data_IF_599014636773
#
_entry.id   IF_599014636773
#
_cell.length_a   1.000
_cell.length_b   1.000
_cell.length_c   1.000
_cell.angle_alpha   90.00
_cell.angle_beta   90.00
_cell.angle_gamma   90.00
#
_symmetry.space_group_name_H-M   'P 1'
#
loop_
_entity.id
_entity.type
_entity.pdbx_description
1 polymer ?
#
# COMPACT_ATOMS: atom_id res chain seq x y z
N UNK A 1 16.84 7.34 -25.37
CA UNK A 1 16.61 6.37 -23.62
C UNK A 1 17.75 8.37 -23.28
N UNK A 2 19.22 7.97 -23.39
CA UNK A 2 20.25 8.85 -22.66
C UNK A 2 20.38 10.19 -22.68
N UNK A 3 20.09 10.62 -23.69
CA UNK A 3 19.04 12.20 -24.13
C UNK A 3 18.63 13.13 -23.13
N UNK A 4 17.27 12.17 -23.41
CA UNK A 4 16.11 12.62 -22.60
C UNK A 4 15.97 12.47 -21.69
N UNK A 5 16.94 11.47 -20.69
CA UNK A 5 17.18 11.39 -19.82
C UNK A 5 17.96 12.41 -18.88
N UNK A 6 19.39 13.03 -19.89
CA UNK A 6 19.94 14.28 -19.01
C UNK A 6 19.13 14.86 -18.81
N UNK A 7 18.29 15.47 -20.37
CA UNK A 7 16.98 16.81 -20.27
C UNK A 7 16.72 16.68 -18.88
N UNK A 8 15.70 15.56 -18.39
CA UNK A 8 15.55 15.54 -16.95
C UNK A 8 15.94 15.88 -15.99
N UNK A 9 17.04 15.24 -16.11
CA UNK A 9 18.12 15.29 -14.68
C UNK A 9 18.23 16.99 -14.71
N UNK A 10 18.96 17.57 -15.97
CA UNK A 10 19.08 18.77 -16.11
C UNK A 10 18.23 19.92 -15.79
N UNK A 11 16.98 19.38 -16.18
CA UNK A 11 15.35 20.45 -15.31
C UNK A 11 15.83 19.94 -13.66
N UNK A 12 15.66 18.93 -13.23
CA UNK A 12 15.50 18.37 -12.22
C UNK A 12 16.80 19.26 -11.21
N UNK A 13 18.24 19.45 -11.80
CA UNK A 13 18.82 20.57 -11.02
C UNK A 13 18.75 21.83 -10.93
N UNK A 14 17.79 22.32 -12.36
CA UNK A 14 17.82 23.85 -12.18
C UNK A 14 16.57 24.25 -11.14
N UNK A 15 15.93 23.32 -10.93
CA UNK A 15 14.79 22.91 -9.99
C UNK A 15 15.14 23.27 -9.03
N UNK A 16 16.15 22.44 -8.01
CA UNK A 16 16.82 22.58 -7.46
C UNK A 16 17.51 24.28 -7.12
N UNK A 17 18.39 24.58 -7.70
CA UNK A 17 18.77 26.07 -8.15
C UNK A 17 18.35 27.05 -7.41
N UNK A 18 17.19 26.94 -8.11
CA UNK A 18 16.03 27.87 -8.31
C UNK A 18 15.16 27.82 -7.13
N UNK A 19 14.99 26.96 -6.13
CA UNK A 19 14.40 26.43 -5.38
C UNK A 19 15.02 26.93 -3.84
N UNK A 20 16.29 26.68 -4.40
CA UNK A 20 17.51 26.37 -3.06
C UNK A 20 17.68 25.35 -2.00
N UNK A 21 18.62 24.93 -1.58
CA UNK A 21 19.05 23.72 -0.52
C UNK A 21 19.99 24.87 0.30
N UNK A 22 20.02 23.84 1.86
CA UNK A 22 21.39 24.01 2.39
C UNK A 22 22.35 23.29 2.89
N UNK A 23 21.88 21.84 1.83
CA UNK A 23 23.25 20.61 2.10
C UNK A 23 23.38 20.08 0.44
N UNK A 24 22.58 19.46 0.16
CA UNK A 24 22.24 18.58 -0.89
C UNK A 24 21.16 19.01 -1.85
N UNK A 25 21.57 19.50 -3.42
CA UNK A 25 20.57 19.58 -4.27
C UNK A 25 19.00 18.98 -4.07
N UNK A 26 19.50 17.33 -3.79
CA UNK A 26 18.70 16.63 -3.60
C UNK A 26 16.98 17.20 -2.45
N UNK A 27 17.53 17.92 -1.66
CA UNK A 27 16.62 18.79 -0.30
C UNK A 27 15.77 19.63 -1.16
N UNK A 28 16.28 19.99 -1.67
CA UNK A 28 14.99 20.97 -2.67
C UNK A 28 14.16 19.94 -3.28
N UNK A 29 14.65 19.23 -3.75
CA UNK A 29 13.26 18.18 -4.58
C UNK A 29 12.73 17.26 -3.62
N UNK A 30 13.16 17.04 -2.23
CA UNK A 30 12.58 16.27 -0.89
C UNK A 30 11.24 16.92 -0.76
N UNK A 31 11.82 18.00 -0.34
CA UNK A 31 10.59 19.40 0.13
C UNK A 31 9.08 19.04 -0.12
N UNK A 32 8.74 18.75 -1.79
CA UNK A 32 7.65 18.24 -2.54
C UNK A 32 7.35 17.47 -2.17
N UNK A 33 7.87 16.53 -1.61
CA UNK A 33 7.18 15.31 -1.14
C UNK A 33 7.29 14.45 0.22
N UNK A 34 8.36 15.26 0.87
CA UNK A 34 8.95 14.92 2.90
C UNK A 34 8.68 16.56 2.76
N UNK A 35 7.64 17.25 3.18
CA UNK A 35 8.23 18.72 3.64
C UNK A 35 8.84 18.87 4.68
N UNK A 36 10.06 19.23 5.30
CA UNK A 36 10.77 19.93 6.56
C UNK A 36 11.84 18.73 6.53
N UNK A 37 11.80 17.68 5.57
CA UNK A 37 13.09 16.41 5.89
C UNK A 37 14.12 16.97 5.21
N UNK A 38 15.33 16.71 5.09
CA UNK A 38 16.76 16.74 4.14
C UNK A 38 17.25 15.17 4.04
N UNK A 39 18.34 15.19 3.32
CA UNK A 39 18.98 14.03 3.04
C UNK A 39 19.56 13.62 4.27
N UNK A 40 20.17 14.05 4.95
CA UNK A 40 21.11 13.98 5.95
C UNK A 40 20.52 13.29 7.08
N UNK A 41 18.96 13.85 7.15
CA UNK A 41 18.09 13.24 8.53
C UNK A 41 17.45 11.77 8.36
N UNK A 42 17.12 11.68 6.88
CA UNK A 42 16.92 10.36 6.02
C UNK A 42 17.76 9.25 5.96
N UNK A 43 19.16 9.72 5.32
CA UNK A 43 20.41 9.08 5.79
C UNK A 43 20.56 8.08 7.32
N UNK A 44 20.60 9.33 8.16
CA UNK A 44 20.58 9.27 9.57
C UNK A 44 19.42 8.00 10.10
N UNK A 45 18.56 7.71 9.85
CA UNK A 45 17.39 7.45 9.91
C UNK A 45 17.29 6.04 9.34
N UNK A 46 17.97 5.84 8.05
CA UNK A 46 18.16 4.84 7.57
C UNK A 46 19.30 3.56 8.43
N UNK A 47 20.22 4.32 8.66
CA UNK A 47 21.69 3.70 8.98
C UNK A 47 20.65 3.06 10.88
N UNK A 48 20.23 4.02 11.04
CA UNK A 48 20.05 3.15 12.56
C UNK A 48 18.76 2.41 12.40
N UNK A 49 17.70 1.90 10.96
CA UNK A 49 17.05 1.12 10.78
C UNK A 49 17.54 -0.21 10.12
N UNK A 50 18.65 -0.04 9.55
CA UNK A 50 19.31 -0.66 8.39
C UNK A 50 19.46 -2.44 9.01
N UNK A 51 20.88 -2.30 10.37
CA UNK A 51 21.01 -3.37 11.13
C UNK A 51 19.79 -4.09 11.26
N UNK A 52 19.02 -3.38 12.27
CA UNK A 52 17.89 -4.34 13.41
C UNK A 52 16.82 -4.84 12.43
N UNK A 53 16.88 -3.69 11.00
CA UNK A 53 15.73 -4.66 10.54
C UNK A 53 16.26 -5.46 9.63
N UNK A 54 17.37 -5.58 9.23
CA UNK A 54 17.92 -7.25 8.38
C UNK A 54 18.64 -8.13 9.54
N UNK A 55 18.72 -8.10 10.56
CA UNK A 55 18.62 -9.04 11.67
C UNK A 55 17.03 -9.58 11.91
N UNK A 56 16.07 -8.90 12.16
CA UNK A 56 15.15 -9.45 12.01
C UNK A 56 14.55 -10.56 11.32
N UNK A 57 14.64 -9.48 9.51
CA UNK A 57 14.11 -10.12 8.52
C UNK A 57 14.80 -11.44 8.11
N UNK A 58 16.23 -11.79 8.91
CA UNK A 58 17.00 -13.01 8.69
C UNK A 58 16.64 -14.20 9.55
N UNK A 59 16.52 -13.78 11.14
CA UNK A 59 15.58 -14.33 12.34
C UNK A 59 13.62 -14.77 11.68
N UNK A 60 13.72 -14.16 11.01
CA UNK A 60 12.46 -14.40 10.20
C UNK A 60 12.36 -15.35 9.20
N UNK A 61 13.40 -15.65 8.51
CA UNK A 61 13.57 -16.13 7.88
C UNK A 61 13.99 -17.27 8.18
N UNK A 62 14.91 -17.58 9.09
CA UNK A 62 15.55 -18.65 9.77
C UNK A 62 14.42 -19.19 10.02
N UNK A 63 13.54 -19.01 11.02
CA UNK A 63 12.04 -19.84 11.64
C UNK A 63 10.55 -19.63 11.02
N UNK A 64 10.94 -19.21 9.83
CA UNK A 64 9.51 -19.50 9.30
C UNK A 64 9.15 -21.09 8.92
N UNK A 65 7.88 -20.85 8.78
CA UNK A 65 7.24 -22.35 8.81
C UNK A 65 6.96 -22.75 7.39
N UNK A 66 7.02 -23.76 7.15
CA UNK A 66 6.26 -23.96 5.21
C UNK A 66 4.89 -23.81 5.35
N UNK A 67 4.68 -22.59 4.55
CA UNK A 67 2.94 -22.41 3.96
C UNK A 67 2.36 -23.98 3.85
N UNK A 68 0.98 -24.16 4.63
CA UNK A 68 0.51 -25.28 4.63
C UNK A 68 0.07 -25.69 2.77
N UNK A 69 0.78 -27.09 2.42
CA UNK A 69 0.48 -27.46 0.81
C UNK A 69 -0.91 -26.98 0.48
N UNK A 70 -2.26 -26.86 1.15
CA UNK A 70 -3.46 -26.99 0.75
C UNK A 70 -3.91 -25.41 0.62
N UNK A 71 -3.52 -24.53 1.41
CA UNK A 71 -3.28 -22.91 0.66
C UNK A 71 -2.42 -22.70 -0.71
N UNK A 72 -1.08 -23.18 -0.99
CA UNK A 72 -0.64 -23.03 -2.07
C UNK A 72 -1.31 -23.66 -3.43
N UNK A 73 -2.10 -25.08 -3.11
CA UNK A 73 -2.23 -25.31 -4.11
C UNK A 73 -3.97 -25.78 -4.32
N UNK A 74 -4.65 -24.63 -4.01
CA UNK A 74 -6.04 -24.49 -3.71
C UNK A 74 -6.23 -23.38 -5.03
N UNK A 75 -7.70 -23.52 -5.80
CA UNK A 75 -8.18 -22.94 -6.74
C UNK A 75 -9.13 -21.87 -5.71
N UNK A 76 -9.09 -20.29 -6.09
CA UNK A 76 -9.35 -19.53 -5.61
C UNK A 76 -9.92 -18.63 -6.60
N UNK A 77 -11.18 -18.85 -7.64
CA UNK A 77 -11.77 -17.96 -8.67
C UNK A 77 -11.78 -16.49 -8.46
N UNK A 78 -11.30 -15.91 -9.42
CA UNK A 78 -10.74 -14.09 -9.27
C UNK A 78 -12.59 -13.80 -9.33
N UNK A 79 -13.54 -14.02 -9.46
CA UNK A 79 -15.00 -13.85 -9.18
C UNK A 79 -15.16 -13.65 -7.53
N UNK A 80 -14.85 -14.59 -7.38
CA UNK A 80 -14.78 -14.80 -5.05
C UNK A 80 -13.98 -13.94 -5.04
N UNK A 81 -12.28 -13.80 -5.48
CA UNK A 81 -11.82 -12.73 -4.79
C UNK A 81 -12.43 -11.71 -4.98
N UNK A 82 -12.98 -10.77 -5.78
CA UNK A 82 -13.64 -9.81 -6.41
C UNK A 82 -14.48 -9.47 -4.79
N UNK A 83 -15.43 -10.57 -4.65
CA UNK A 83 -16.55 -10.48 -3.79
C UNK A 83 -15.63 -10.12 -1.94
N UNK A 84 -14.97 -10.95 -1.95
CA UNK A 84 -13.94 -10.84 -0.54
C UNK A 84 -13.37 -9.56 -0.60
N UNK A 85 -12.23 -9.37 -1.79
CA UNK A 85 -12.03 -8.38 -1.52
C UNK A 85 -12.56 -6.70 -1.48
N UNK A 86 -14.14 -6.46 -2.20
CA UNK A 86 -14.35 -5.50 -1.87
C UNK A 86 -15.53 -5.38 -0.72
N UNK A 87 -16.06 -6.74 -0.19
CA UNK A 87 -16.32 -6.52 1.42
C UNK A 87 -15.72 -5.60 2.65
N UNK A 88 -14.51 -6.17 2.32
CA UNK A 88 -13.10 -5.77 2.69
C UNK A 88 -12.70 -4.38 2.82
N UNK A 89 -12.62 -3.82 1.39
CA UNK A 89 -12.51 -2.44 1.47
C UNK A 89 -13.69 -1.97 1.83
N UNK A 90 -14.81 -2.14 1.94
CA UNK A 90 -16.35 -1.36 1.98
C UNK A 90 -16.36 -1.22 4.03
N UNK A 91 -16.01 -2.45 4.19
CA UNK A 91 -15.44 -2.46 5.72
C UNK A 91 -14.37 -1.97 6.62
N UNK A 92 -13.46 -1.10 5.59
CA UNK A 92 -12.25 -0.46 6.41
C UNK A 92 -13.15 0.93 5.97
N UNK A 93 -13.94 1.31 5.63
CA UNK A 93 -14.89 2.83 5.02
C UNK A 93 -14.24 2.96 4.28
N UNK A 94 -14.10 2.87 2.89
CA UNK A 94 -13.83 2.76 1.64
C UNK A 94 -15.37 3.17 0.65
N UNK A 95 -15.33 4.13 0.32
CA UNK A 95 -16.61 4.75 -0.16
C UNK A 95 -16.75 4.22 -1.79
N UNK A 96 -17.54 3.44 -2.29
CA UNK A 96 -17.39 2.99 -3.55
C UNK A 96 -18.48 3.43 -4.37
N UNK A 97 -19.28 4.84 -3.51
CA UNK A 97 -20.02 5.95 -4.35
C UNK A 97 -18.98 6.52 -4.76
N UNK A 98 -17.52 7.32 -4.42
CA UNK A 98 -16.62 7.65 -4.56
C UNK A 98 -15.57 7.00 -5.33
N UNK A 99 -15.61 5.49 -5.37
CA UNK A 99 -14.25 5.36 -6.32
C UNK A 99 -14.53 3.61 -6.48
N UNK A 100 -13.54 2.99 -7.07
CA UNK A 100 -14.14 1.69 -7.52
C UNK A 100 -12.17 1.07 -7.41
N UNK A 101 -12.79 -0.13 -7.87
CA UNK A 101 -11.60 -1.48 -7.99
C UNK A 101 -11.45 -1.69 -9.28
N UNK A 102 -10.39 -1.81 -9.84
CA UNK A 102 -9.54 -2.62 -11.07
C UNK A 102 -9.15 -3.27 -11.44
N UNK A 103 -9.05 -4.03 -12.34
CA UNK A 103 -7.92 -5.19 -12.68
C UNK A 103 -6.50 -4.97 -13.13
N UNK A 104 -5.16 -4.60 -12.89
CA UNK A 104 -4.21 -4.71 -13.36
C UNK A 104 -2.85 -5.28 -13.44
N UNK A 105 -2.09 -4.75 -14.23
CA UNK A 105 -0.69 -6.02 -13.79
C UNK A 105 0.15 -5.75 -12.30
N UNK A 106 0.55 -4.10 -12.34
CA UNK A 106 0.69 -3.60 -11.45
C UNK A 106 -0.56 -2.56 -10.17
N UNK A 107 -0.31 -3.21 -9.02
CA UNK A 107 -1.49 -2.11 -8.02
C UNK A 107 -1.08 -1.09 -7.56
N UNK A 108 -2.20 -0.44 -7.82
CA UNK A 108 -2.10 1.63 -7.66
C UNK A 108 -3.59 1.82 -7.00
N UNK A 109 -3.24 3.06 -6.28
CA UNK A 109 -4.19 4.17 -5.99
C UNK A 109 -4.08 5.12 -6.83
N UNK A 110 -5.21 5.79 -6.95
CA UNK A 110 -5.21 7.48 -7.93
C UNK A 110 -6.52 7.94 -7.32
N UNK A 111 -6.29 9.42 -7.41
CA UNK A 111 -7.32 10.32 -6.70
C UNK A 111 -7.42 11.64 -7.64
N UNK A 112 -8.59 11.08 -8.57
CA UNK A 112 -9.02 12.31 -9.86
C UNK A 112 -9.67 13.54 -9.15
N UNK A 113 -10.03 13.39 -7.95
CA UNK A 113 -11.12 14.36 -7.48
C UNK A 113 -12.00 13.94 -6.13
N UNK A 114 -12.85 14.64 -6.21
CA UNK A 114 -13.27 14.84 -4.53
C UNK A 114 -13.86 12.95 -4.84
N UNK A 115 -14.48 12.63 -5.56
CA UNK A 115 -15.47 11.79 -6.08
C UNK A 115 -15.25 10.59 -7.04
N UNK A 116 -13.90 10.45 -7.35
CA UNK A 116 -12.85 9.33 -8.06
C UNK A 116 -11.68 9.32 -7.50
N UNK A 117 -11.51 8.05 -6.74
CA UNK A 117 -10.69 7.75 -6.05
C UNK A 117 -10.99 5.89 -6.51
N UNK A 118 -9.77 5.74 -7.13
CA UNK A 118 -9.63 4.38 -8.19
C UNK A 118 -8.70 3.13 -7.45
N UNK A 119 -8.53 2.45 -7.06
CA UNK A 119 -8.12 1.43 -6.67
C UNK A 119 -7.92 0.38 -7.91
N UNK A 120 -6.58 -0.01 -7.76
CA UNK A 120 -6.20 -1.22 -8.91
C UNK A 120 -5.73 -2.58 -8.45
N UNK A 121 -5.34 -3.47 -8.51
CA UNK A 121 -5.26 -5.03 -7.88
C UNK A 121 -5.16 -5.94 -9.21
N UNK A 122 -4.34 -6.69 -8.89
CA UNK A 122 -3.61 -7.85 -9.25
C UNK A 122 -4.73 -9.37 -8.53
N UNK A 123 -5.11 -10.15 -9.41
CA UNK A 123 -5.54 -11.64 -8.78
C UNK A 123 -4.89 -12.86 -9.67
N UNK A 124 -4.54 -13.93 -8.80
CA UNK A 124 -4.56 -14.47 -9.07
C UNK A 124 -4.44 -15.87 -8.64
N UNK A 125 -5.28 -16.81 -9.12
CA UNK A 125 -5.96 -18.11 -8.96
C UNK A 125 -5.44 -18.80 -8.14
N UNK A 126 -4.41 -19.16 -7.91
CA UNK A 126 -3.64 -19.64 -6.48
C UNK A 126 -3.65 -19.00 -5.36
N UNK A 127 -3.24 -17.85 -5.33
CA UNK A 127 -3.03 -16.73 -4.35
C UNK A 127 -4.72 -15.57 -3.94
N UNK A 128 -5.27 -15.82 -3.37
CA UNK A 128 -6.30 -14.88 -3.04
C UNK A 128 -5.83 -13.66 -1.80
N UNK A 129 -4.74 -13.91 -1.18
CA UNK A 129 -4.00 -13.29 -0.10
C UNK A 129 -3.12 -12.27 -1.07
N UNK A 130 -2.77 -12.57 -1.99
CA UNK A 130 -1.62 -11.31 -2.89
C UNK A 130 -2.99 -10.43 -3.61
N UNK A 131 -4.17 -10.57 -3.69
CA UNK A 131 -4.65 -9.76 -4.23
C UNK A 131 -5.39 -9.06 -3.05
N UNK A 132 -5.70 -9.17 -2.11
CA UNK A 132 -6.56 -9.19 -0.78
C UNK A 132 -5.36 -7.68 0.25
N UNK A 133 -4.27 -8.29 0.34
CA UNK A 133 -3.44 -7.60 0.83
C UNK A 133 -3.16 -6.49 -0.34
N UNK A 134 -2.88 -6.42 -1.67
CA UNK A 134 -2.94 -5.58 -2.61
C UNK A 134 -4.08 -4.22 -2.37
N UNK A 135 -5.66 -4.90 -2.30
CA UNK A 135 -6.73 -4.11 -1.87
C UNK A 135 -6.52 -3.37 -0.76
N UNK A 136 -6.31 -4.36 0.47
CA UNK A 136 -6.04 -3.20 1.82
C UNK A 136 -4.82 -2.37 1.82
N UNK A 137 -3.93 -2.40 0.76
CA UNK A 137 -2.80 -1.56 0.47
C UNK A 137 -3.46 -0.20 0.36
N UNK A 138 -4.16 -0.59 -1.47
CA UNK A 138 -4.61 0.20 -2.43
C UNK A 138 -5.66 1.20 -1.41
N UNK A 139 -6.74 0.78 -0.39
CA UNK A 139 -7.59 0.90 -0.13
C UNK A 139 -6.65 2.28 1.12
N UNK A 140 -5.82 1.42 1.91
CA UNK A 140 -5.10 2.95 3.05
C UNK A 140 -4.92 4.12 1.90
N UNK A 141 -4.56 4.05 0.73
CA UNK A 141 -4.31 5.09 0.06
C UNK A 141 -5.57 6.00 -0.26
N UNK A 142 -6.56 4.86 -1.01
CA UNK A 142 -7.60 5.37 -0.88
C UNK A 142 -8.81 5.98 0.00
N UNK A 143 -8.98 5.38 1.18
CA UNK A 143 -8.70 6.11 2.24
C UNK A 143 -8.73 7.41 2.81
N UNK A 144 -7.05 7.78 2.47
CA UNK A 144 -6.50 9.09 2.93
C UNK A 144 -7.29 10.24 2.19
N UNK A 145 -6.77 9.96 0.55
CA UNK A 145 -7.47 10.61 -0.16
C UNK A 145 -9.18 11.31 -0.64
N UNK A 146 -10.06 9.85 0.07
CA UNK A 146 -11.42 10.18 0.34
C UNK A 146 -11.39 10.93 1.88
N UNK A 147 -10.62 11.01 2.43
CA UNK A 147 -10.40 11.82 3.48
C UNK A 147 -10.05 13.29 3.61
N UNK A 148 -9.78 13.88 2.72
CA UNK A 148 -8.63 15.03 2.26
C UNK A 148 -10.28 16.04 2.32
N UNK A 149 -10.03 17.27 2.07
CA UNK A 149 -11.24 18.67 2.09
C UNK A 149 -11.29 18.61 0.99
N UNK A 150 -12.57 18.03 0.19
CA UNK A 150 -12.94 18.35 -0.77
C UNK A 150 -13.78 19.49 -1.84
N UNK A 151 -13.40 20.47 -0.83
CA UNK A 151 -13.35 22.06 -0.82
C UNK A 151 -12.22 22.54 -1.16
N UNK A 152 -11.37 22.00 -0.55
CA UNK A 152 -10.11 22.56 -1.03
C UNK A 152 -9.02 21.73 -2.03
N UNK A 153 -9.75 20.67 -2.87
CA UNK A 153 -9.34 20.16 -3.90
C UNK A 153 -8.59 20.92 -4.64
N UNK A 154 -7.74 20.58 -5.49
CA UNK A 154 -6.29 21.58 -6.38
C UNK A 154 -5.93 22.50 -5.71
N UNK A 155 -5.90 22.69 -4.25
CA UNK A 155 -5.16 23.32 -3.19
C UNK A 155 -3.82 22.64 -2.80
N UNK A 156 -3.13 23.24 -2.08
CA UNK A 156 -1.96 23.10 -1.56
C UNK A 156 -2.85 22.08 -0.24
N UNK A 157 -3.57 22.68 0.29
CA UNK A 157 -4.34 22.31 1.87
C UNK A 157 -5.17 21.20 1.21
N UNK A 158 -5.71 20.55 0.38
CA UNK A 158 -6.31 19.64 0.15
C UNK A 158 -5.52 18.73 -1.00
N UNK A 159 -4.17 18.47 -0.45
CA UNK A 159 -3.53 17.23 -0.79
C UNK A 159 -2.84 16.52 0.18
N UNK A 160 -2.47 15.80 -0.32
CA UNK A 160 -1.48 14.64 0.91
C UNK A 160 -0.38 15.41 1.61
N UNK A 161 -0.39 15.41 2.73
CA UNK A 161 0.71 16.17 3.31
C UNK A 161 2.34 15.73 3.13
N UNK A 162 2.34 14.59 3.18
CA UNK A 162 3.96 13.95 2.58
C UNK A 162 3.60 12.59 1.91
N UNK A 163 4.58 11.53 1.27
CA UNK A 163 4.90 10.74 0.98
C UNK A 163 4.73 9.28 1.59
N UNK A 164 5.32 9.68 3.01
CA UNK A 164 5.25 8.86 3.95
C UNK A 164 4.62 8.88 4.87
N UNK A 165 3.11 9.63 4.87
CA UNK A 165 2.48 9.52 5.68
C UNK A 165 0.94 9.18 5.08
N UNK A 166 1.11 9.29 3.58
CA UNK A 166 0.27 8.96 2.50
C UNK A 166 0.10 6.99 2.32
N UNK A 167 1.67 6.58 2.60
CA UNK A 167 2.50 5.08 2.45
C UNK A 167 2.10 4.57 3.89
N UNK A 168 2.40 5.54 4.80
CA UNK A 168 1.77 4.81 6.17
C UNK A 168 0.25 4.26 6.84
N UNK A 169 -0.47 4.77 5.79
CA UNK A 169 -2.26 4.33 5.71
C UNK A 169 -1.98 3.13 5.21
N UNK A 170 -1.74 2.69 3.94
CA UNK A 170 -1.30 1.91 3.15
C UNK A 170 -0.86 0.46 3.82
N UNK A 171 0.11 0.86 4.99
CA UNK A 171 0.41 -0.04 5.71
C UNK A 171 0.14 -0.19 6.97
N UNK A 172 -0.68 0.60 7.13
CA UNK A 172 -1.54 0.29 8.86
C UNK A 172 -1.99 -0.64 8.42
N UNK A 173 -3.39 -0.41 7.26
CA UNK A 173 -4.49 -1.56 6.71
C UNK A 173 -3.72 -2.67 6.42
N UNK A 174 -2.56 -2.79 5.80
CA UNK A 174 -2.08 -3.85 4.98
C UNK A 174 -1.15 -5.02 6.07
N UNK A 175 -0.62 -3.99 7.08
CA UNK A 175 0.51 -5.02 7.71
C UNK A 175 -0.41 -4.89 9.01
N UNK A 176 -0.80 -3.69 9.79
CA UNK A 176 -1.38 -3.32 11.14
C UNK A 176 -1.90 -4.10 11.42
N UNK A 177 -3.44 -4.23 10.61
CA UNK A 177 -4.71 -4.86 10.20
C UNK A 177 -4.63 -5.97 9.98
N UNK A 178 -4.48 -5.81 8.53
CA UNK A 178 -4.70 -7.33 7.82
C UNK A 178 -3.59 -8.85 7.99
N UNK A 179 -2.83 -8.59 8.83
CA UNK A 179 -1.78 -9.24 9.74
C UNK A 179 -2.28 -9.67 10.83
N UNK A 180 -2.93 -9.40 11.33
CA UNK A 180 -3.47 -9.20 12.81
C UNK A 180 -4.43 -10.27 13.50
N UNK A 181 -4.31 -11.16 14.11
CA UNK A 181 -5.26 -12.09 14.46
C UNK A 181 -6.91 -11.44 14.78
N UNK A 182 -7.16 -10.09 15.18
CA UNK A 182 -8.77 -10.45 15.53
C UNK A 182 -9.08 -9.49 14.10
N UNK A 183 -8.58 -9.36 13.01
CA UNK A 183 -9.18 -9.25 11.22
C UNK A 183 -9.31 -10.84 11.36
N UNK A 184 -8.45 -11.91 11.20
CA UNK A 184 -8.89 -13.22 11.05
C UNK A 184 -9.71 -13.58 11.21
N UNK A 185 -10.39 -13.71 12.90
CA UNK A 185 -11.34 -14.01 13.99
C UNK A 185 -12.13 -13.42 13.43
N UNK A 186 -12.86 -12.13 12.40
CA UNK A 186 -13.94 -11.71 11.39
C UNK A 186 -13.66 -11.93 10.66
N UNK A 187 -12.98 -12.60 9.47
CA UNK A 187 -13.06 -12.49 8.30
C UNK A 187 -12.84 -14.05 7.53
N UNK A 188 -11.72 -14.80 8.57
CA UNK A 188 -11.40 -16.28 8.31
C UNK A 188 -12.94 -17.26 7.64
N UNK A 189 -13.52 -17.02 8.73
CA UNK A 189 -15.36 -17.66 8.60
C UNK A 189 -15.57 -17.09 7.19
N UNK A 190 -15.72 -16.00 6.79
CA UNK A 190 -16.80 -15.28 5.47
C UNK A 190 -15.63 -16.11 4.56
N UNK A 191 -14.35 -15.85 4.63
CA UNK A 191 -13.03 -16.60 3.41
C UNK A 191 -13.96 -17.92 3.17
N UNK A 192 -13.81 -18.80 4.19
CA UNK A 192 -14.81 -19.80 4.31
C UNK A 192 -16.01 -20.13 3.36
N UNK A 193 -16.88 -19.38 3.57
CA UNK A 193 -18.13 -19.14 2.73
C UNK A 193 -17.68 -19.17 1.31
N UNK A 194 -17.30 -18.09 0.88
CA UNK A 194 -16.66 -18.30 -0.75
C UNK A 194 -15.82 -19.36 -1.07
N UNK A 195 -14.97 -19.60 -0.42
CA UNK A 195 -13.53 -20.29 -0.45
C UNK A 195 -13.55 -21.80 0.72
N UNK A 196 -14.69 -22.80 0.18
CA UNK A 196 -14.94 -23.77 0.22
C UNK A 196 -13.66 -24.55 1.08
N UNK A 197 -12.58 -24.75 0.30
CA UNK A 197 -11.15 -25.35 0.87
C UNK A 197 -10.36 -24.37 2.27
N UNK A 198 -10.77 -23.02 2.59
CA UNK A 198 -10.48 -22.95 4.40
C UNK A 198 -11.22 -23.22 5.07
N UNK A 199 -12.60 -24.39 4.84
CA UNK A 199 -13.62 -24.52 6.07
C UNK A 199 -12.66 -25.54 6.65
N UNK A 200 -12.28 -26.36 6.64
CA UNK A 200 -11.11 -26.94 7.50
C UNK A 200 -10.16 -26.38 8.47
N UNK A 201 -9.46 -25.18 7.83
CA UNK A 201 -8.23 -24.18 8.01
C UNK A 201 -8.83 -23.98 9.31
N UNK A 202 -8.27 -24.13 10.66
CA UNK A 202 -8.11 -23.03 12.01
C UNK A 202 -6.89 -22.28 11.30
N UNK A 203 -7.65 -21.46 12.19
CA UNK A 203 -7.13 -19.62 12.61
C UNK A 203 -5.52 -19.82 13.11
N UNK A 204 -4.91 -20.99 14.04
CA UNK A 204 -3.73 -20.89 14.33
C UNK A 204 -2.65 -21.55 13.20
N UNK A 205 -3.58 -22.09 12.20
CA UNK A 205 -2.75 -22.99 11.28
C UNK A 205 -2.98 -22.13 10.05
N UNK A 206 -3.79 -20.83 9.79
CA UNK A 206 -3.87 -19.88 8.95
C UNK A 206 -2.69 -18.27 9.07
N UNK A 207 -2.50 -18.37 10.32
CA UNK A 207 -1.81 -17.10 10.61
C UNK A 207 -0.09 -17.87 11.05
#
# INVERSE_FOLDING_TARGET
FTPSLNSLLDIAREKAELWGYHGEPYDALLEEYERGSDTAEVASLFDRFRKPVAEIAREAVENSRSTPADLLDAHYPIEDQKVLNREIAESLGFDFEAGRIDTVTHPFCTHLGPSDTRLTTRYEERNFLSSLFGVMHEAGHGLYDQGLPGSEHGLPSGQAVSLGIHESQSRLWENHVGRARPFWEKWLPRAAEIFPNLRTMSLDNFL
#
